data_IF_752670437016
#
_entry.id   IF_752670437016
#
_cell.length_a   1.000
_cell.length_b   1.000
_cell.length_c   1.000
_cell.angle_alpha   90.00
_cell.angle_beta   90.00
_cell.angle_gamma   90.00
#
_symmetry.space_group_name_H-M   'P 1'
#
loop_
_entity.id
_entity.type
_entity.pdbx_description
1 polymer ?
#
# COMPACT_ATOMS: atom_id res chain seq x y z
N UNK A 1 -21.57 -6.25 7.95
CA UNK A 1 -21.00 -5.15 8.78
C UNK A 1 -18.89 -4.89 7.91
N UNK A 2 -18.57 -3.99 7.53
CA UNK A 2 -17.69 -3.36 6.46
C UNK A 2 -16.48 -3.75 7.43
N UNK A 3 -15.97 -4.32 6.80
CA UNK A 3 -14.22 -4.54 7.15
C UNK A 3 -13.76 -3.26 8.00
N UNK A 4 -13.95 -1.72 7.30
CA UNK A 4 -13.36 -0.86 7.83
C UNK A 4 -14.30 -0.44 8.63
N UNK A 5 -15.30 -0.50 9.53
CA UNK A 5 -15.83 -0.03 10.61
C UNK A 5 -15.74 -1.10 11.62
N UNK A 6 -15.21 -2.70 11.14
CA UNK A 6 -14.95 -3.21 12.33
C UNK A 6 -13.22 -2.68 12.70
N UNK A 7 -12.38 -2.53 11.74
CA UNK A 7 -10.94 -1.86 11.90
C UNK A 7 -10.93 -0.78 12.72
N UNK A 8 -11.80 0.36 12.36
CA UNK A 8 -12.33 1.46 12.86
C UNK A 8 -12.56 1.48 14.52
N UNK A 9 -13.59 0.83 14.78
CA UNK A 9 -14.18 0.08 16.28
C UNK A 9 -12.57 -0.47 16.75
N UNK A 10 -11.93 -1.30 16.54
CA UNK A 10 -10.22 -2.08 17.44
C UNK A 10 -9.63 -1.15 17.52
N UNK A 11 -9.47 -0.16 16.48
CA UNK A 11 -8.09 1.29 16.75
C UNK A 11 -9.16 2.19 17.70
N UNK A 12 -10.19 2.39 17.82
CA UNK A 12 -10.78 3.21 19.22
C UNK A 12 -10.78 2.25 20.12
N UNK A 13 -10.66 0.97 20.04
CA UNK A 13 -10.94 0.27 21.76
C UNK A 13 -9.42 0.66 22.26
N UNK A 14 -9.66 -0.19 23.88
CA UNK A 14 -8.30 0.05 24.74
C UNK A 14 -7.48 -0.76 24.60
N UNK A 15 -7.61 -1.85 23.62
CA UNK A 15 -6.79 -2.97 23.64
C UNK A 15 -5.26 -2.64 22.61
N UNK A 16 -4.24 -2.35 23.16
CA UNK A 16 -3.09 -1.93 21.66
C UNK A 16 -2.77 -3.37 20.77
N UNK A 17 -3.21 -4.79 21.50
CA UNK A 17 -2.95 -5.81 20.35
C UNK A 17 -4.15 -5.95 19.02
N UNK A 18 -5.31 -5.18 19.52
CA UNK A 18 -6.08 -5.70 18.75
C UNK A 18 -6.07 -4.19 17.53
N UNK A 19 -5.42 -3.14 18.12
CA UNK A 19 -5.24 -2.05 17.48
C UNK A 19 -3.95 -2.17 16.53
N UNK A 20 -2.90 -3.52 16.91
CA UNK A 20 -1.65 -2.77 16.37
C UNK A 20 -2.16 -4.00 14.63
N UNK A 21 -3.02 -5.49 14.90
CA UNK A 21 -3.72 -6.23 14.07
C UNK A 21 -4.32 -5.65 13.05
N UNK A 22 -4.94 -4.06 13.57
CA UNK A 22 -5.79 -3.75 12.43
C UNK A 22 -5.11 -2.47 11.78
N UNK A 23 -3.97 -2.44 12.33
CA UNK A 23 -3.31 -1.38 11.62
C UNK A 23 -1.53 -2.18 10.72
N UNK A 24 -1.54 -3.21 10.93
CA UNK A 24 -1.33 -4.51 10.41
C UNK A 24 -2.08 -4.50 8.82
N UNK A 25 -3.07 -4.82 9.02
CA UNK A 25 -4.32 -5.42 7.73
C UNK A 25 -4.47 -3.89 7.29
N UNK A 26 -4.35 -3.15 7.41
CA UNK A 26 -4.65 -1.38 6.61
C UNK A 26 -3.38 -1.51 6.14
N UNK A 27 -1.89 -1.87 6.27
CA UNK A 27 -0.57 -1.66 5.57
C UNK A 27 -0.48 -2.76 4.49
N UNK A 28 -1.52 -3.98 4.92
CA UNK A 28 -1.46 -4.59 3.67
C UNK A 28 -2.19 -4.60 2.36
N UNK A 29 -3.49 -3.74 2.76
CA UNK A 29 -4.69 -3.07 1.94
C UNK A 29 -3.58 -2.07 1.10
N UNK A 30 -3.25 -0.76 2.12
CA UNK A 30 -2.22 -0.30 1.42
C UNK A 30 -1.53 -0.59 0.34
N UNK A 31 -0.60 -1.59 0.60
CA UNK A 31 0.63 -2.15 -0.25
C UNK A 31 -0.10 -2.55 -1.73
N UNK A 32 -1.31 -3.69 -1.39
CA UNK A 32 -1.93 -4.11 -2.52
C UNK A 32 -2.59 -3.16 -3.61
N UNK A 33 -2.85 -2.09 -3.13
CA UNK A 33 -3.48 -1.39 -3.67
C UNK A 33 -2.69 -0.30 -4.53
N UNK A 34 -1.65 -0.29 -3.61
CA UNK A 34 -0.28 0.82 -4.41
C UNK A 34 0.07 -0.25 -5.42
N UNK A 35 0.57 -1.67 -5.07
CA UNK A 35 1.16 -2.24 -6.22
C UNK A 35 0.31 -1.99 -7.33
N UNK A 36 -1.43 -2.29 -7.48
CA UNK A 36 -2.13 -2.59 -8.52
C UNK A 36 -2.26 -1.33 -9.31
N UNK A 37 -1.99 0.31 -8.50
CA UNK A 37 -2.30 1.76 -8.97
C UNK A 37 -0.47 1.63 -9.77
N UNK A 38 0.62 1.23 -9.08
CA UNK A 38 1.70 1.55 -9.85
C UNK A 38 1.62 0.74 -10.87
N UNK A 39 1.40 -0.83 -11.13
CA UNK A 39 1.24 -1.46 -12.56
C UNK A 39 0.38 -1.04 -13.86
N UNK A 40 -1.33 -0.21 -13.03
CA UNK A 40 -1.26 0.43 -14.10
C UNK A 40 -1.15 1.71 -14.77
N UNK A 41 -0.35 2.24 -13.42
CA UNK A 41 0.45 3.69 -14.15
C UNK A 41 1.98 2.95 -15.52
N UNK A 42 2.19 2.28 -14.79
CA UNK A 42 2.85 1.68 -15.83
C UNK A 42 2.27 0.86 -16.83
N UNK A 43 1.50 0.34 -17.10
CA UNK A 43 0.64 0.06 -18.38
C UNK A 43 0.35 1.52 -18.98
N UNK A 44 -0.23 2.78 -18.35
CA UNK A 44 -0.72 3.63 -18.77
C UNK A 44 0.74 4.77 -19.74
N UNK A 45 1.86 4.03 -19.64
CA UNK A 45 3.27 5.02 -20.09
C UNK A 45 4.30 5.72 -19.01
N UNK A 46 3.52 5.74 -17.69
CA UNK A 46 4.23 6.77 -16.86
C UNK A 46 5.71 5.92 -16.45
N UNK A 47 6.69 7.20 -16.64
CA UNK A 47 7.50 6.79 -15.82
C UNK A 47 7.61 6.60 -14.41
N UNK A 48 8.94 5.44 -13.76
CA UNK A 48 9.16 5.51 -12.30
C UNK A 48 9.70 6.82 -11.94
N UNK A 49 10.03 8.14 -12.28
CA UNK A 49 10.10 9.15 -11.64
C UNK A 49 8.54 9.64 -11.57
N UNK A 50 7.62 9.52 -12.45
CA UNK A 50 6.51 10.01 -12.37
C UNK A 50 5.71 9.08 -11.05
N UNK A 51 5.54 8.17 -10.96
CA UNK A 51 4.86 7.57 -9.85
C UNK A 51 5.65 7.54 -8.88
N UNK A 52 6.57 7.61 -8.50
CA UNK A 52 7.64 7.95 -7.22
C UNK A 52 7.34 9.39 -6.80
N UNK A 53 7.31 10.41 -7.59
CA UNK A 53 6.58 11.76 -7.04
C UNK A 53 5.42 11.60 -6.39
N UNK A 54 4.10 10.73 -7.00
CA UNK A 54 2.36 10.48 -6.64
C UNK A 54 2.84 10.06 -4.98
N UNK A 55 3.72 8.83 -5.08
CA UNK A 55 3.74 8.08 -3.87
C UNK A 55 4.29 9.10 -2.67
N UNK A 56 5.43 9.82 -2.63
CA UNK A 56 5.74 10.74 -1.77
C UNK A 56 7.18 9.90 -1.62
N UNK A 57 7.53 8.89 -2.49
CA UNK A 57 9.13 8.60 -2.56
C UNK A 57 10.25 8.45 -3.36
N UNK A 58 11.55 7.85 -3.27
CA UNK A 58 12.23 8.01 -4.26
C UNK A 58 11.89 7.16 -5.18
N UNK A 59 12.52 7.47 -6.46
CA UNK A 59 12.66 6.47 -7.86
C UNK A 59 12.95 5.22 -7.39
N UNK A 60 14.34 4.77 -6.85
CA UNK A 60 14.84 3.90 -6.17
C UNK A 60 13.83 2.58 -5.08
N UNK A 61 12.93 3.93 -4.08
CA UNK A 61 12.11 3.23 -3.40
C UNK A 61 11.12 1.87 -4.30
N UNK A 62 10.52 3.28 -5.25
CA UNK A 62 9.42 2.27 -6.47
C UNK A 62 10.26 1.06 -7.05
N UNK A 63 11.65 1.66 -7.37
CA UNK A 63 12.02 0.36 -8.68
C UNK A 63 12.42 -0.47 -7.45
N UNK A 64 12.89 -0.67 -6.49
CA UNK A 64 13.33 -1.77 -5.38
C UNK A 64 12.16 -2.49 -4.83
N UNK A 65 11.08 -2.10 -4.95
CA UNK A 65 9.65 -2.43 -4.36
C UNK A 65 8.88 -3.38 -5.89
N UNK A 66 8.80 -2.66 -6.91
CA UNK A 66 8.37 -3.01 -8.08
C UNK A 66 8.55 -3.95 -9.00
N UNK A 67 10.15 -3.76 -8.95
CA UNK A 67 10.87 -3.90 -10.48
C UNK A 67 11.47 -5.46 -10.35
N UNK A 68 11.02 -5.96 -8.96
CA UNK A 68 11.57 -7.43 -9.12
C UNK A 68 10.02 -8.63 -8.71
N UNK A 69 9.11 -8.05 -8.51
CA UNK A 69 8.29 -8.86 -8.37
C UNK A 69 7.37 -9.27 -9.61
N UNK A 70 7.86 -9.21 -10.77
CA UNK A 70 7.35 -9.39 -12.06
C UNK A 70 8.76 -10.23 -12.99
N UNK A 71 10.13 -10.65 -12.76
CA UNK A 71 10.63 -11.49 -13.81
C UNK A 71 10.30 -13.20 -12.66
N UNK A 72 9.42 -13.50 -12.41
CA UNK A 72 8.88 -15.17 -11.65
C UNK A 72 7.34 -14.88 -12.90
#
# INVERSE_FOLDING_TARGET
MSANADLASAAQGADPDAGLRAVARLRRLVEQLEAEQVAAARRAGWSWRDIAVRLGVTKQTVHRKYHRDRED
#
